data_IF_546263686030
#
_entry.id   IF_546263686030
#
_cell.length_a   1.000
_cell.length_b   1.000
_cell.length_c   1.000
_cell.angle_alpha   90.00
_cell.angle_beta   90.00
_cell.angle_gamma   90.00
#
_symmetry.space_group_name_H-M   'P 1'
#
loop_
_entity.id
_entity.type
_entity.pdbx_description
1 polymer ?
#
# COMPACT_ATOMS: atom_id res chain seq x y z
N UNK A 1 7.30 5.07 -6.20
CA UNK A 1 6.54 4.05 -5.65
C UNK A 1 6.81 2.83 -6.21
N UNK A 2 7.16 2.01 -7.18
CA UNK A 2 7.26 0.69 -7.30
C UNK A 2 9.19 0.63 -6.75
N UNK A 3 10.22 1.78 -7.17
CA UNK A 3 11.35 1.95 -7.36
C UNK A 3 11.30 1.97 -5.63
N UNK A 4 10.98 2.64 -5.04
CA UNK A 4 10.58 2.34 -2.75
C UNK A 4 10.59 1.01 -2.93
N UNK A 5 9.75 0.50 -3.40
CA UNK A 5 9.54 -0.93 -3.02
C UNK A 5 10.51 -1.62 -3.69
N UNK A 6 11.38 -1.44 -4.12
CA UNK A 6 12.28 -2.70 -4.80
C UNK A 6 11.71 -3.31 -5.95
N UNK A 7 10.70 -3.08 -6.46
CA UNK A 7 9.70 -3.82 -7.57
C UNK A 7 9.07 -5.21 -7.06
N UNK A 8 9.09 -5.28 -5.45
CA UNK A 8 8.55 -6.21 -4.61
C UNK A 8 7.20 -6.20 -4.05
N UNK A 9 6.39 -6.95 -3.60
CA UNK A 9 4.92 -6.93 -3.30
C UNK A 9 5.65 -6.85 -1.79
N UNK A 10 4.89 -5.82 -1.20
CA UNK A 10 5.10 -4.88 0.27
C UNK A 10 4.84 -6.32 1.54
N UNK A 11 3.62 -7.73 0.81
CA UNK A 11 2.93 -8.07 1.72
C UNK A 11 3.87 -9.49 1.50
N UNK A 12 4.05 -9.83 0.49
CA UNK A 12 4.32 -11.38 0.32
C UNK A 12 5.98 -11.37 -0.01
N UNK A 13 6.51 -9.99 -0.39
CA UNK A 13 8.30 -10.37 -1.13
C UNK A 13 8.05 -10.60 -2.50
N UNK A 14 7.27 -10.97 -3.35
CA UNK A 14 7.13 -11.28 -4.61
C UNK A 14 7.33 -10.23 -5.59
N UNK A 15 8.11 -10.59 -7.04
CA UNK A 15 8.49 -9.49 -8.08
C UNK A 15 7.46 -9.61 -8.98
N UNK A 16 6.49 -10.78 -8.93
CA UNK A 16 5.57 -11.05 -10.07
C UNK A 16 4.75 -10.32 -10.03
N UNK A 17 4.29 -9.88 -11.40
CA UNK A 17 2.57 -9.64 -11.48
C UNK A 17 2.48 -8.33 -10.40
N UNK A 18 3.64 -7.58 -9.71
CA UNK A 18 3.56 -6.41 -8.79
C UNK A 18 2.37 -5.27 -9.55
N UNK A 19 1.73 -4.66 -8.95
CA UNK A 19 0.95 -3.53 -9.41
C UNK A 19 0.66 -2.51 -7.90
N UNK A 20 0.18 -1.50 -8.17
CA UNK A 20 -0.13 -0.37 -7.39
C UNK A 20 -1.57 -0.23 -7.01
N UNK A 21 -1.21 -0.47 -5.47
CA UNK A 21 -3.07 -0.19 -4.80
C UNK A 21 -2.74 1.05 -3.90
N UNK A 22 -3.67 1.64 -4.45
CA UNK A 22 -4.67 3.08 -3.97
C UNK A 22 -5.49 2.47 -2.30
N UNK A 23 -4.49 2.97 -1.30
CA UNK A 23 -5.11 2.27 -0.16
C UNK A 23 -6.21 3.05 0.48
N UNK A 24 -6.49 4.08 0.31
CA UNK A 24 -8.03 4.98 0.37
C UNK A 24 -7.93 5.25 -0.59
N UNK A 25 -9.50 4.98 -1.75
CA UNK A 25 -10.09 5.19 -2.82
C UNK A 25 -9.52 6.72 -3.58
N UNK A 26 -9.17 6.93 -4.83
CA UNK A 26 -8.86 8.65 -4.87
C UNK A 26 -10.18 9.25 -4.91
N UNK A 27 -11.36 9.24 -4.40
CA UNK A 27 -12.20 9.98 -5.13
C UNK A 27 -12.85 10.32 -3.29
N UNK A 28 -11.71 9.94 -2.32
CA UNK A 28 -12.13 9.64 -0.72
C UNK A 28 -10.81 10.55 -0.47
N UNK A 29 -9.86 11.37 -1.28
CA UNK A 29 -8.93 11.92 -0.92
C UNK A 29 -8.24 12.96 -1.50
N UNK A 30 -8.19 14.08 -0.75
CA UNK A 30 -7.65 15.93 -1.16
C UNK A 30 -6.48 15.67 -1.99
N UNK A 31 -5.81 14.25 -1.70
CA UNK A 31 -4.58 14.46 -2.03
C UNK A 31 -4.15 13.04 -2.23
N UNK A 32 -3.68 12.93 -4.02
CA UNK A 32 -2.90 11.33 -4.70
C UNK A 32 -1.64 11.37 -4.01
N UNK A 33 -1.16 11.28 -2.68
CA UNK A 33 0.24 10.95 -2.28
C UNK A 33 0.79 9.97 -2.51
N UNK A 34 2.30 10.20 -2.70
CA UNK A 34 3.15 9.05 -2.43
C UNK A 34 2.81 7.84 -1.22
N UNK A 35 2.57 8.48 -0.22
CA UNK A 35 1.93 7.77 0.77
C UNK A 35 0.67 6.76 1.61
N UNK A 36 -0.43 7.27 0.22
CA UNK A 36 -1.47 6.64 -0.08
C UNK A 36 -1.08 5.12 -1.22
N UNK A 37 -0.05 4.79 -1.57
CA UNK A 37 0.19 3.67 -2.49
C UNK A 37 1.02 2.81 -1.97
N UNK A 38 0.58 1.57 -2.10
CA UNK A 38 1.32 0.49 -1.55
C UNK A 38 1.31 -0.49 -3.15
N UNK A 39 2.42 -1.50 -3.11
CA UNK A 39 3.03 -2.08 -4.32
C UNK A 39 2.52 -3.42 -3.65
N UNK A 40 2.01 -4.33 -4.49
CA UNK A 40 1.52 -5.70 -3.92
C UNK A 40 1.63 -6.63 -5.32
N UNK A 41 1.44 -7.83 -5.40
CA UNK A 41 1.53 -9.05 -6.39
C UNK A 41 -0.03 -8.81 -6.81
N UNK A 42 -0.26 -9.29 -7.83
CA UNK A 42 -1.42 -9.60 -7.81
C UNK A 42 -2.48 -10.31 -7.27
N UNK A 43 -2.26 -11.65 -6.88
CA UNK A 43 -2.87 -12.63 -5.85
C UNK A 43 -2.82 -11.51 -3.99
N UNK A 44 -1.67 -10.53 -3.46
CA UNK A 44 -2.03 -9.89 -2.68
C UNK A 44 -3.38 -8.79 -2.98
N UNK A 45 -3.36 -8.28 -4.11
CA UNK A 45 -4.00 -7.51 -4.66
C UNK A 45 -5.46 -7.49 -4.31
N UNK A 46 -5.72 -9.51 -4.84
CA UNK A 46 -7.39 -9.35 -4.84
C UNK A 46 -7.65 -9.76 -3.52
N UNK A 47 -6.69 -10.33 -2.75
CA UNK A 47 -6.62 -10.66 -1.16
C UNK A 47 -6.98 -9.30 0.15
N UNK A 48 -6.73 -8.28 -0.65
CA UNK A 48 -7.61 -6.90 -0.38
C UNK A 48 -9.06 -6.77 0.13
N UNK A 49 -9.74 -7.45 -1.05
CA UNK A 49 -11.36 -7.55 -1.24
C UNK A 49 -11.69 -8.11 -0.36
N UNK A 50 -11.16 -9.58 -0.26
CA UNK A 50 -11.84 -10.49 0.85
C UNK A 50 -11.45 -10.93 2.28
N UNK A 51 -10.42 -10.35 2.35
CA UNK A 51 -9.44 -10.39 4.12
C UNK A 51 -8.61 -9.30 4.26
N UNK A 52 -9.79 -9.62 5.79
CA UNK A 52 -9.12 -8.21 6.75
C UNK A 52 -8.09 -7.77 7.12
N UNK A 53 -7.07 -8.87 7.14
CA UNK A 53 -5.41 -9.10 7.59
C UNK A 53 -4.44 -8.47 6.89
N UNK A 54 -4.94 -8.55 5.23
CA UNK A 54 -3.96 -7.40 4.24
C UNK A 54 -4.56 -6.42 4.21
N UNK A 55 -6.16 -5.99 4.36
CA UNK A 55 -6.78 -4.75 4.67
C UNK A 55 -6.10 -4.23 6.43
N UNK A 56 -5.95 -4.52 7.22
CA UNK A 56 -5.61 -3.97 8.80
C UNK A 56 -4.36 -3.71 8.34
N UNK A 57 -3.36 -4.95 7.77
CA UNK A 57 -1.79 -4.51 7.79
C UNK A 57 -1.44 -3.16 6.94
N UNK A 58 -2.37 -3.21 5.65
CA UNK A 58 -2.05 -1.65 4.94
C UNK A 58 -2.45 -0.31 5.85
N UNK A 59 -3.57 -0.29 6.09
CA UNK A 59 -4.14 0.47 7.40
C UNK A 59 -2.70 0.91 8.19
N UNK A 60 -2.28 0.24 9.17
CA UNK A 60 -0.86 0.21 9.88
C UNK A 60 0.26 1.31 9.08
N UNK A 61 0.29 0.91 7.42
CA UNK A 61 1.37 1.25 7.09
C UNK A 61 1.45 2.53 6.28
N UNK A 62 -0.11 2.81 6.35
CA UNK A 62 -0.07 4.49 6.53
C UNK A 62 0.06 5.56 7.86
N UNK A 63 -0.70 4.46 8.89
CA UNK A 63 -0.17 5.36 10.23
C UNK A 63 1.03 5.51 10.56
N UNK A 64 2.08 4.40 10.03
CA UNK A 64 3.43 4.31 10.25
C UNK A 64 4.03 6.07 9.82
N UNK A 65 3.78 5.81 8.20
CA UNK A 65 4.32 7.07 7.47
C UNK A 65 3.57 8.26 8.02
N UNK A 66 2.46 8.24 8.04
CA UNK A 66 1.92 9.59 8.27
C UNK A 66 2.94 10.13 9.82
N UNK A 67 3.02 9.25 11.03
CA UNK A 67 3.84 9.62 12.08
C UNK A 67 5.28 9.64 11.89
N UNK A 68 5.84 8.93 10.69
CA UNK A 68 6.92 9.75 10.33
C UNK A 68 7.42 11.31 10.05
N UNK A 69 5.94 11.62 9.16
CA UNK A 69 6.07 13.11 8.88
C UNK A 69 5.86 13.80 10.30
N UNK A 70 5.38 13.36 11.52
CA UNK A 70 4.69 14.25 12.39
C UNK A 70 6.30 13.92 13.50
N UNK A 71 7.59 15.12 13.15
CA UNK A 71 8.20 15.64 13.71
C UNK A 71 9.23 16.00 13.16
N UNK A 72 8.83 17.52 12.48
CA UNK A 72 9.77 18.79 12.30
C UNK A 72 8.37 19.69 12.46
#
# INVERSE_FOLDING_TARGET
>A
MLKRDSWRCQSCGSRVGVQIHHITPRSQLVHDGEENLITLCWECHRQIQTTLRVRLWIQLQIKRTRCALGHK
#
